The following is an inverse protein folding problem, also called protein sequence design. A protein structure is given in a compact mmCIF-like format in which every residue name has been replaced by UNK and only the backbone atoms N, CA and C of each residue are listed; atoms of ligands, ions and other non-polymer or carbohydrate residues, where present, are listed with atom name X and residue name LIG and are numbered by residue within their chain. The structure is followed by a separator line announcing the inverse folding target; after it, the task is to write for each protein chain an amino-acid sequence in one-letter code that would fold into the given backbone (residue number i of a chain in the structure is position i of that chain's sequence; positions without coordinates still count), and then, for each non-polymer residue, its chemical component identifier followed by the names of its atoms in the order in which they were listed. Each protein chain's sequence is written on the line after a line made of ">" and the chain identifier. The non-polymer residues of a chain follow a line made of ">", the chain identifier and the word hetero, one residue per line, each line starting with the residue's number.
data_IF_568201145334
#
_entry.id   IF_568201145334
#
_cell.length_a   1.000
_cell.length_b   1.000
_cell.length_c   1.000
_cell.angle_alpha   90.00
_cell.angle_beta   90.00
_cell.angle_gamma   90.00
#
_symmetry.space_group_name_H-M   'P 1'
#
loop_
_entity.id
_entity.type
_entity.pdbx_description
1 polymer ?
#
# COMPACT_ATOMS: atom_id res chain seq x y z
N UNK A 1 43.78 11.23 -15.88
CA UNK A 1 42.84 11.62 -16.91
C UNK A 1 41.79 10.77 -16.71
N UNK A 2 40.84 11.14 -15.70
CA UNK A 2 39.47 11.69 -16.46
C UNK A 2 38.32 10.79 -16.77
N UNK A 3 37.94 9.64 -16.54
CA UNK A 3 36.45 9.39 -17.01
C UNK A 3 35.72 9.33 -16.06
N UNK A 4 34.85 10.25 -15.12
CA UNK A 4 33.77 10.99 -15.75
C UNK A 4 32.70 9.93 -15.00
N UNK A 5 32.70 10.45 -13.61
CA UNK A 5 31.04 10.27 -13.36
C UNK A 5 30.02 9.59 -13.50
N UNK A 6 29.77 8.53 -13.16
CA UNK A 6 28.69 7.68 -12.68
C UNK A 6 27.92 7.70 -10.90
N UNK A 7 28.36 8.94 -10.98
CA UNK A 7 27.07 8.96 -8.79
C UNK A 7 25.94 9.42 -9.34
N UNK A 8 24.92 8.58 -9.27
CA UNK A 8 23.97 8.65 -8.95
C UNK A 8 22.94 6.88 -8.29
N UNK A 9 23.61 7.30 -7.40
CA UNK A 9 22.79 6.91 -6.42
C UNK A 9 21.79 5.40 -6.85
N UNK A 10 22.65 4.35 -6.30
CA UNK A 10 21.55 3.16 -6.05
C UNK A 10 20.59 3.71 -4.71
N UNK A 11 19.60 3.93 -5.30
CA UNK A 11 18.48 4.09 -4.32
C UNK A 11 18.03 2.54 -3.95
N UNK A 12 18.87 2.96 -2.38
CA UNK A 12 18.06 1.25 -1.55
C UNK A 12 16.22 2.02 -1.13
N UNK A 13 15.77 1.67 -2.36
CA UNK A 13 14.60 2.17 -2.18
C UNK A 13 13.59 0.66 -1.48
N UNK A 14 13.10 1.33 -0.11
CA UNK A 14 12.93 0.32 0.78
C UNK A 14 11.50 0.42 0.61
N UNK A 15 11.05 0.01 -0.72
CA UNK A 15 9.60 -0.21 -0.98
C UNK A 15 9.21 -1.61 -0.83
N UNK A 16 7.91 -1.08 -0.31
CA UNK A 16 7.30 -2.49 0.71
C UNK A 16 5.60 -1.96 -0.69
N UNK A 17 5.42 -3.41 -0.62
CA UNK A 17 3.46 -3.99 -1.08
C UNK A 17 2.76 -4.21 0.06
N UNK A 18 2.18 -3.52 0.56
CA UNK A 18 1.38 -4.64 1.42
C UNK A 18 -0.05 -4.44 0.67
N UNK A 19 -1.02 -5.61 1.04
CA UNK A 19 -2.33 -5.81 0.39
C UNK A 19 -2.78 -5.27 2.02
N UNK A 20 -4.25 -4.64 2.12
CA UNK A 20 -5.22 -4.00 3.02
C UNK A 20 -6.85 -4.53 2.18
N UNK A 21 -7.62 -5.25 3.53
CA UNK A 21 -9.16 -5.35 3.14
C UNK A 21 -9.60 -4.02 3.63
N UNK A 22 -10.23 -3.24 2.54
CA UNK A 22 -11.30 -1.83 3.21
C UNK A 22 -12.57 -2.25 2.82
N UNK A 23 -13.35 -2.67 3.94
CA UNK A 23 -14.86 -2.53 4.06
C UNK A 23 -15.61 -1.40 3.78
N UNK A 24 -16.76 -1.71 3.73
CA UNK A 24 -17.30 -0.31 3.56
C UNK A 24 -17.82 0.37 2.30
N UNK A 25 -16.80 -0.40 1.41
CA UNK A 25 -17.20 0.38 -0.10
C UNK A 25 -18.34 0.13 -0.78
N UNK A 26 -19.42 0.76 -0.82
CA UNK A 26 -20.63 0.64 -1.41
C UNK A 26 -21.14 0.93 -2.79
N UNK A 27 -19.83 1.66 -3.73
CA UNK A 27 -19.62 1.59 -4.80
C UNK A 27 -18.77 1.86 -5.44
N UNK A 28 -18.68 1.33 -6.77
CA UNK A 28 -17.09 0.84 -7.71
C UNK A 28 -16.17 1.95 -7.87
N UNK A 29 -17.43 3.33 -8.60
CA UNK A 29 -16.44 3.84 -9.44
C UNK A 29 -16.01 5.26 -7.81
N UNK A 30 -16.90 5.58 -7.49
CA UNK A 30 -16.90 6.81 -6.20
C UNK A 30 -15.86 6.25 -4.94
N UNK A 31 -16.48 5.06 -4.62
CA UNK A 31 -15.24 4.55 -3.33
C UNK A 31 -14.10 4.02 -3.67
N UNK A 32 -13.90 3.25 -4.65
CA UNK A 32 -12.69 3.41 -5.22
C UNK A 32 -11.20 4.81 -5.81
N UNK A 33 -11.95 5.63 -6.30
CA UNK A 33 -11.25 6.92 -6.39
C UNK A 33 -11.37 7.54 -4.77
N UNK A 34 -12.00 7.38 -3.83
CA UNK A 34 -11.82 8.03 -2.31
C UNK A 34 -10.27 7.44 -2.13
N UNK A 35 -11.18 6.34 -1.74
CA UNK A 35 -9.65 5.39 -1.22
C UNK A 35 -7.98 5.69 -1.98
N UNK A 36 -7.89 6.16 -3.40
CA UNK A 36 -7.00 6.31 -4.57
C UNK A 36 -6.54 7.15 -3.56
N UNK A 37 -7.36 8.81 -3.84
CA UNK A 37 -6.94 9.62 -3.39
C UNK A 37 -6.96 10.42 -2.01
N UNK A 38 -6.74 9.33 -1.27
CA UNK A 38 -6.70 9.52 0.16
C UNK A 38 -4.93 9.16 0.53
N UNK A 39 -4.64 7.77 -0.50
CA UNK A 39 -3.01 8.11 -0.23
C UNK A 39 -2.23 8.44 -1.40
N UNK A 40 -3.08 8.72 -2.45
CA UNK A 40 -1.88 9.75 -3.80
C UNK A 40 -2.00 10.94 -3.01
N UNK A 41 -0.66 11.23 -3.19
CA UNK A 41 0.11 12.55 -2.87
C UNK A 41 0.87 12.68 -1.60
N UNK A 42 0.62 11.15 -0.46
CA UNK A 42 1.06 11.23 0.70
C UNK A 42 2.63 10.76 0.24
N UNK A 43 3.63 11.55 0.92
CA UNK A 43 5.41 11.13 1.16
C UNK A 43 5.53 9.87 1.42
N UNK A 44 5.92 9.20 0.33
CA UNK A 44 6.31 7.77 0.25
C UNK A 44 5.38 6.80 -0.71
N UNK A 45 4.20 7.58 -0.48
CA UNK A 45 3.73 6.34 -1.42
C UNK A 45 3.91 6.10 -2.58
N UNK A 46 4.35 5.09 -3.76
CA UNK A 46 4.48 5.18 -5.08
C UNK A 46 3.46 4.91 -5.22
N UNK A 47 2.65 3.44 -5.83
CA UNK A 47 1.23 3.31 -6.16
C UNK A 47 0.16 3.17 -5.19
N UNK A 48 -1.08 2.94 -5.96
CA UNK A 48 -1.73 2.30 -5.27
C UNK A 48 -3.14 1.75 -6.12
N UNK A 49 -2.97 0.34 -5.73
CA UNK A 49 -3.79 -0.07 -6.86
C UNK A 49 -5.37 -0.69 -5.94
N UNK A 50 -6.47 -0.60 -6.26
CA UNK A 50 -7.67 -0.49 -5.74
C UNK A 50 -8.64 -1.71 -6.67
N UNK A 51 -8.95 -3.27 -5.86
CA UNK A 51 -9.62 -3.70 -6.52
C UNK A 51 -11.38 -3.86 -5.75
N UNK A 52 -12.01 -3.63 -6.19
CA UNK A 52 -13.90 -3.54 -5.79
C UNK A 52 -14.26 -4.84 -5.23
N UNK A 53 -13.97 -5.34 -6.17
CA UNK A 53 -14.42 -7.35 -6.37
C UNK A 53 -14.13 -8.09 -5.45
N UNK A 54 -12.84 -7.52 -4.64
CA UNK A 54 -11.98 -8.42 -4.25
C UNK A 54 -12.57 -7.29 -2.64
N UNK A 55 -13.01 -6.01 -2.45
CA UNK A 55 -12.61 -5.42 -1.60
C UNK A 55 -10.96 -5.18 -0.52
N UNK A 56 -9.99 -5.41 -1.63
CA UNK A 56 -9.19 -4.96 -1.16
C UNK A 56 -7.94 -3.76 -2.44
N UNK A 57 -6.75 -3.26 -1.22
CA UNK A 57 -5.87 -2.17 -2.04
C UNK A 57 -4.56 -3.04 -1.33
N UNK A 58 -3.93 -3.07 -2.44
CA UNK A 58 -2.26 -2.68 -2.75
C UNK A 58 -2.06 -1.39 -3.33
N UNK A 59 -0.73 -1.36 -1.69
CA UNK A 59 -0.46 -0.05 -1.60
C UNK A 59 1.15 -0.36 -1.65
N UNK A 60 2.01 0.13 -2.61
CA UNK A 60 3.42 0.26 -3.02
C UNK A 60 3.71 1.93 -1.84
N UNK A 61 4.67 1.43 -1.33
CA UNK A 61 4.93 2.22 -0.53
C UNK A 61 6.30 2.36 0.11
N UNK A 62 7.12 3.37 0.34
CA UNK A 62 8.34 3.70 1.22
C UNK A 62 8.57 3.63 2.88
N UNK A 63 8.85 2.35 3.33
CA UNK A 63 8.83 1.97 4.33
C UNK A 63 9.88 2.64 5.47
N UNK A 64 10.51 3.30 4.67
CA UNK A 64 11.85 4.54 5.57
C UNK A 64 11.04 5.56 5.96
N UNK A 65 9.34 6.01 5.11
CA UNK A 65 9.13 7.19 5.05
C UNK A 65 7.80 7.48 5.67
N UNK A 66 7.00 6.34 5.23
CA UNK A 66 5.58 6.04 5.97
C UNK A 66 5.56 4.45 6.45
N UNK A 67 4.73 4.19 7.29
CA UNK A 67 4.11 2.51 7.94
C UNK A 67 3.09 2.75 7.63
N UNK A 68 3.17 1.23 7.05
CA UNK A 68 1.33 0.92 7.31
C UNK A 68 -0.01 0.79 8.17
N UNK A 69 0.71 1.12 9.29
CA UNK A 69 -0.44 1.63 10.45
C UNK A 69 -0.41 2.95 10.07
N UNK A 70 -0.14 3.83 9.41
CA UNK A 70 -0.38 5.21 9.58
C UNK A 70 -0.99 5.30 7.91
N UNK A 71 -0.69 4.73 7.17
CA UNK A 71 -1.59 3.98 5.93
C UNK A 71 -3.09 3.91 6.45
N UNK A 72 -2.96 2.74 7.00
CA UNK A 72 -4.63 2.31 7.58
C UNK A 72 -5.03 3.82 8.49
N UNK A 73 -4.77 4.25 9.50
CA UNK A 73 -5.06 5.63 9.45
C UNK A 73 -5.64 6.56 8.91
N UNK A 74 -4.60 6.83 7.93
CA UNK A 74 -4.98 8.10 6.74
C UNK A 74 -5.95 7.44 5.92
N UNK A 75 -6.17 6.22 5.26
CA UNK A 75 -7.68 5.89 4.94
C UNK A 75 -8.67 5.77 5.39
N UNK A 76 -8.64 5.45 6.82
CA UNK A 76 -9.92 5.50 8.00
C UNK A 76 -10.60 6.67 8.11
N UNK A 77 -9.57 7.70 8.40
CA UNK A 77 -9.63 9.42 8.77
C UNK A 77 -10.56 10.46 7.12
N UNK A 78 -9.79 9.30 6.48
CA UNK A 78 -10.22 10.63 5.00
C UNK A 78 -11.56 9.72 4.33
N UNK A 79 -11.89 8.54 4.80
CA UNK A 79 -13.56 7.64 4.27
C UNK A 79 -14.16 7.09 4.95
N UNK A 80 -13.46 7.35 6.35
CA UNK A 80 -14.89 6.53 7.25
C UNK A 80 -14.89 4.84 7.09
N UNK A 81 -13.76 4.17 5.81
CA UNK A 81 -13.76 2.61 5.77
C UNK A 81 -12.94 2.22 7.09
N UNK A 82 -13.76 0.92 6.89
CA UNK A 82 -13.09 -0.11 7.94
C UNK A 82 -11.56 -0.91 7.17
N UNK A 83 -10.27 -0.88 7.39
CA UNK A 83 -9.32 -1.06 7.01
C UNK A 83 -8.80 -2.10 7.77
N UNK A 84 -7.98 -3.16 7.06
CA UNK A 84 -7.02 -4.25 7.60
C UNK A 84 -5.89 -4.98 6.72
N UNK A 85 -5.75 -4.81 7.31
CA UNK A 85 -4.14 -5.54 6.87
C UNK A 85 -3.86 -6.84 6.30
N UNK A 86 -3.91 -7.62 5.35
CA UNK A 86 -4.05 -9.01 4.85
C UNK A 86 -2.79 -9.52 4.45
N UNK A 87 -2.71 -9.77 6.42
CA UNK A 87 -1.83 -10.92 6.55
C UNK A 87 -1.64 -12.18 6.20
N UNK A 88 -0.50 -12.45 5.01
CA UNK A 88 -0.19 -13.64 4.39
C UNK A 88 -0.05 -14.67 5.15
N UNK A 89 -0.09 -15.02 6.79
CA UNK A 89 -0.02 -15.99 7.13
C UNK A 89 -0.40 -17.28 7.45
N UNK A 90 -1.77 -17.34 6.99
CA UNK A 90 -2.83 -18.21 6.36
C UNK A 90 -2.38 -19.09 5.68
N UNK A 91 -1.22 -18.99 4.70
CA UNK A 91 -1.25 -19.57 3.33
C UNK A 91 0.25 -20.48 3.73
N UNK A 92 0.93 -19.98 4.96
CA UNK A 92 2.18 -20.14 5.18
C UNK A 92 2.38 -21.41 5.75
N UNK A 93 1.48 -21.65 6.74
CA UNK A 93 1.29 -22.78 7.66
C UNK A 93 0.54 -23.79 7.32
N UNK A 94 -0.52 -23.48 6.14
CA UNK A 94 -0.86 -24.62 5.42
C UNK A 94 -0.29 -25.32 4.52
N UNK A 95 0.96 -25.06 4.44
CA UNK A 95 2.50 -25.52 3.71
C UNK A 95 3.13 -26.57 4.44
N UNK A 96 3.23 -25.64 5.54
CA UNK A 96 5.02 -25.69 6.36
C UNK A 96 4.26 -26.88 6.95
N UNK A 97 3.23 -27.46 7.44
CA UNK A 97 2.58 -28.36 7.72
C UNK A 97 1.98 -29.70 7.36
N UNK A 98 2.25 -29.62 6.14
CA UNK A 98 2.49 -30.60 4.86
C UNK A 98 3.81 -31.27 4.27
#
# INVERSE_FOLDING_TARGET
>A
MKILLLLLSITLSNEVSKTFTIKGMMCEQSCVKSVNNSVVGLNGIKSCEVNFNNETATIKYDNSVIDANQIKKIISEKTYFKVNEKSNESSFWNWFWK
#
